data_IF_830023177056
#
_entry.id   IF_830023177056
#
_cell.length_a   1.000
_cell.length_b   1.000
_cell.length_c   1.000
_cell.angle_alpha   90.00
_cell.angle_beta   90.00
_cell.angle_gamma   90.00
#
_symmetry.space_group_name_H-M   'P 1'
#
loop_
_entity.id
_entity.type
_entity.pdbx_description
1 polymer ?
#
# COMPACT_ATOMS: atom_id res chain seq x y z
N UNK A 1 -59.35 -10.71 -9.58
CA UNK A 1 -58.00 -11.46 -8.93
C UNK A 1 -57.77 -12.17 -10.25
N UNK A 2 -56.70 -12.08 -10.62
CA UNK A 2 -56.24 -12.74 -11.98
C UNK A 2 -56.20 -14.45 -12.33
N UNK A 3 -57.25 -15.07 -12.19
CA UNK A 3 -57.64 -16.06 -12.63
C UNK A 3 -56.01 -17.71 -12.78
N UNK A 4 -55.21 -16.84 -13.23
CA UNK A 4 -53.77 -17.82 -13.72
C UNK A 4 -52.98 -17.69 -12.71
N UNK A 5 -52.84 -17.18 -11.83
CA UNK A 5 -52.14 -17.23 -10.93
C UNK A 5 -53.22 -18.67 -9.34
N UNK A 6 -54.32 -18.34 -9.22
CA UNK A 6 -55.00 -19.22 -8.54
C UNK A 6 -54.95 -20.79 -9.49
N UNK A 7 -54.58 -20.59 -9.98
CA UNK A 7 -54.82 -22.18 -10.91
C UNK A 7 -53.38 -22.66 -10.73
N UNK A 8 -52.65 -22.06 -10.67
CA UNK A 8 -50.75 -22.96 -10.05
C UNK A 8 -50.84 -23.53 -9.42
N UNK A 9 -50.26 -25.22 -9.21
CA UNK A 9 -49.94 -25.56 -7.99
C UNK A 9 -49.42 -24.91 -6.67
N UNK A 10 -49.70 -25.25 -5.51
CA UNK A 10 -49.80 -25.30 -4.53
C UNK A 10 -47.87 -24.74 -4.53
N UNK A 11 -47.24 -26.24 -4.94
CA UNK A 11 -45.75 -26.61 -4.74
C UNK A 11 -44.75 -25.38 -5.58
N UNK A 12 -45.44 -25.29 -7.04
CA UNK A 12 -44.86 -24.10 -7.81
C UNK A 12 -45.10 -22.52 -7.29
N UNK A 13 -45.76 -22.11 -6.39
CA UNK A 13 -46.48 -21.20 -5.44
C UNK A 13 -45.53 -20.71 -4.15
N UNK A 14 -44.68 -21.95 -3.82
CA UNK A 14 -43.94 -21.91 -2.57
C UNK A 14 -42.52 -21.83 -3.42
N UNK A 15 -42.33 -22.58 -4.62
CA UNK A 15 -41.24 -22.83 -5.44
C UNK A 15 -40.54 -21.52 -5.63
N UNK A 16 -41.94 -20.62 -6.30
CA UNK A 16 -41.66 -19.28 -6.95
C UNK A 16 -40.84 -18.26 -5.52
N UNK A 17 -41.78 -18.65 -4.42
CA UNK A 17 -41.75 -17.38 -3.09
C UNK A 17 -40.18 -17.82 -2.29
N UNK A 18 -40.12 -18.78 -2.37
CA UNK A 18 -38.51 -18.94 -1.61
C UNK A 18 -37.56 -19.15 -2.76
N UNK A 19 -37.73 -19.58 -3.98
CA UNK A 19 -36.53 -19.72 -4.74
C UNK A 19 -35.99 -18.46 -5.25
N UNK A 20 -36.73 -17.22 -5.30
CA UNK A 20 -37.06 -15.66 -5.51
C UNK A 20 -35.86 -15.54 -4.19
N UNK A 21 -36.34 -15.63 -2.98
CA UNK A 21 -35.58 -15.32 -1.65
C UNK A 21 -34.71 -15.83 -1.42
N UNK A 22 -34.53 -17.36 -1.90
CA UNK A 22 -32.82 -17.84 -1.86
C UNK A 22 -31.73 -17.25 -2.94
N UNK A 23 -32.36 -17.05 -3.77
CA UNK A 23 -31.60 -16.10 -5.58
C UNK A 23 -31.16 -15.31 -4.81
N UNK A 24 -32.12 -14.10 -3.99
CA UNK A 24 -31.77 -13.06 -3.73
C UNK A 24 -30.64 -13.21 -3.11
N UNK A 25 -30.48 -14.34 -1.90
CA UNK A 25 -29.82 -14.40 -0.48
C UNK A 25 -28.09 -14.97 -1.44
N UNK A 26 -28.50 -15.58 -2.23
CA UNK A 26 -27.03 -15.53 -3.10
C UNK A 26 -26.24 -14.82 -3.93
N UNK A 27 -27.19 -13.66 -4.42
CA UNK A 27 -26.33 -12.60 -4.81
C UNK A 27 -25.87 -11.63 -3.68
N UNK A 28 -26.83 -11.64 -2.39
CA UNK A 28 -25.86 -10.52 -1.57
C UNK A 28 -25.03 -11.24 -1.08
N UNK A 29 -24.85 -12.62 -0.91
CA UNK A 29 -23.63 -13.35 -0.39
C UNK A 29 -22.25 -13.20 -1.66
N UNK A 30 -22.75 -13.27 -2.85
CA UNK A 30 -21.86 -13.33 -3.74
C UNK A 30 -21.22 -11.52 -4.18
N UNK A 31 -21.88 -10.79 -3.36
CA UNK A 31 -21.99 -9.08 -3.35
C UNK A 31 -20.78 -9.26 -2.40
N UNK A 32 -21.33 -9.76 -1.43
CA UNK A 32 -20.19 -9.46 -0.33
C UNK A 32 -18.67 -10.35 -0.64
N UNK A 33 -18.97 -11.30 -1.04
CA UNK A 33 -17.69 -12.41 -1.55
C UNK A 33 -16.41 -11.16 -2.23
N UNK A 34 -17.33 -11.00 -3.21
CA UNK A 34 -16.64 -10.23 -4.17
C UNK A 34 -16.14 -8.57 -3.95
N UNK A 35 -16.65 -8.05 -2.91
CA UNK A 35 -16.05 -6.73 -1.83
C UNK A 35 -15.38 -7.51 -0.98
N UNK A 36 -15.27 -7.96 -0.48
CA UNK A 36 -14.13 -8.32 0.60
C UNK A 36 -12.76 -8.70 -0.51
N UNK A 37 -13.05 -9.93 -1.74
CA UNK A 37 -11.81 -10.05 -2.44
C UNK A 37 -11.12 -8.51 -2.63
N UNK A 38 -12.25 -7.84 -3.20
CA UNK A 38 -11.44 -6.52 -3.65
C UNK A 38 -10.77 -5.50 -2.10
N UNK A 39 -11.08 -5.85 -0.97
CA UNK A 39 -10.78 -4.79 0.19
C UNK A 39 -9.42 -5.94 0.22
N UNK A 40 -9.20 -7.22 0.23
CA UNK A 40 -8.10 -7.96 0.49
C UNK A 40 -6.53 -7.41 -0.77
N UNK A 41 -7.25 -7.29 -1.76
CA UNK A 41 -6.78 -6.83 -2.73
C UNK A 41 -5.87 -5.08 -2.39
N UNK A 42 -6.66 -4.33 -1.99
CA UNK A 42 -6.54 -2.90 -1.91
C UNK A 42 -5.36 -3.15 -0.89
N UNK A 43 -5.84 -3.91 0.35
CA UNK A 43 -4.75 -4.35 1.47
C UNK A 43 -3.46 -4.53 1.46
N UNK A 44 -3.19 -5.92 0.72
CA UNK A 44 -1.70 -5.98 -0.02
C UNK A 44 -1.08 -4.89 -0.88
N UNK A 45 -2.05 -4.43 -1.70
CA UNK A 45 -1.13 -3.06 -2.33
C UNK A 45 -1.24 -2.15 -1.22
N UNK A 46 -1.71 -1.62 -0.26
CA UNK A 46 -1.12 -0.49 0.81
C UNK A 46 0.08 -1.54 1.55
N UNK A 47 -0.05 -2.86 1.84
CA UNK A 47 1.18 -3.24 2.33
C UNK A 47 2.81 -2.99 1.07
N UNK A 48 2.66 -3.28 0.23
CA UNK A 48 3.47 -2.90 -0.47
C UNK A 48 4.24 -1.81 -1.18
N UNK A 49 3.70 -0.86 -0.98
CA UNK A 49 3.58 0.34 -0.69
C UNK A 49 4.78 0.68 0.65
N UNK A 50 4.10 0.05 1.70
CA UNK A 50 4.20 0.35 3.06
C UNK A 50 5.72 -0.27 2.80
N UNK A 51 6.00 -1.75 2.63
CA UNK A 51 7.35 -2.12 2.27
C UNK A 51 8.38 -1.14 1.62
N UNK A 52 7.90 -0.93 0.31
CA UNK A 52 9.18 0.59 -0.28
C UNK A 52 9.14 1.45 0.67
N UNK A 53 8.36 2.03 1.09
CA UNK A 53 8.91 3.13 2.66
C UNK A 53 9.63 2.69 3.15
N UNK A 54 9.52 1.46 3.60
CA UNK A 54 10.30 0.88 4.88
C UNK A 54 11.66 0.81 4.05
N UNK A 55 12.11 -0.20 3.10
CA UNK A 55 12.95 -0.30 2.28
C UNK A 55 14.07 1.30 2.15
N UNK A 56 13.16 2.19 1.75
CA UNK A 56 13.69 3.04 1.32
C UNK A 56 14.27 3.55 3.01
N UNK A 57 13.82 3.45 4.01
CA UNK A 57 13.97 3.99 5.37
C UNK A 57 15.53 3.59 5.49
N UNK A 58 15.59 2.02 5.33
CA UNK A 58 16.77 1.48 5.90
C UNK A 58 17.96 1.77 4.70
N UNK A 59 17.73 2.19 3.67
CA UNK A 59 18.52 2.61 2.52
C UNK A 59 19.29 3.60 3.02
N UNK A 60 18.32 4.69 3.37
CA UNK A 60 18.62 6.30 3.72
C UNK A 60 19.52 6.06 5.12
N UNK A 61 19.03 5.15 6.01
CA UNK A 61 20.23 4.54 7.78
C UNK A 61 21.71 4.19 6.91
N UNK A 62 21.44 3.17 6.29
CA UNK A 62 22.92 2.47 5.81
C UNK A 62 23.65 3.72 4.57
N UNK A 63 23.09 4.58 3.69
CA UNK A 63 23.82 5.81 3.11
C UNK A 63 24.16 6.69 4.56
N UNK A 64 23.61 7.43 5.43
CA UNK A 64 24.05 7.78 6.80
C UNK A 64 25.51 7.46 7.05
N UNK A 65 25.36 5.49 7.13
CA UNK A 65 26.50 4.75 7.78
C UNK A 65 27.42 4.87 7.04
N UNK A 66 27.68 4.55 5.85
CA UNK A 66 28.18 5.04 5.21
C UNK A 66 29.00 6.16 4.70
N UNK A 67 28.46 7.59 4.88
CA UNK A 67 28.88 8.50 5.53
C UNK A 67 29.86 9.04 6.25
N UNK A 68 29.30 8.36 7.87
CA UNK A 68 29.91 8.28 8.69
C UNK A 68 31.23 7.38 9.29
N UNK A 69 31.24 6.32 8.03
CA UNK A 69 32.21 5.41 7.82
C UNK A 69 33.29 6.13 6.71
N UNK A 70 33.19 7.46 6.11
CA UNK A 70 34.04 8.02 5.54
C UNK A 70 34.42 7.24 4.31
N UNK A 71 33.46 6.66 4.00
CA UNK A 71 33.53 6.10 2.12
C UNK A 71 34.01 4.52 2.44
N UNK A 72 33.70 4.19 3.80
CA UNK A 72 34.49 2.54 4.08
C UNK A 72 33.35 1.51 2.93
N UNK A 73 34.18 0.46 2.34
CA UNK A 73 34.26 -0.52 1.44
C UNK A 73 32.79 -1.26 1.85
N UNK A 74 32.92 -1.73 3.52
CA UNK A 74 32.13 -2.79 3.41
C UNK A 74 30.02 -2.16 3.90
N UNK A 75 30.39 -1.07 4.31
CA UNK A 75 29.22 0.03 4.42
C UNK A 75 28.65 0.51 2.92
N UNK A 76 29.90 0.29 2.18
CA UNK A 76 29.41 0.76 0.79
C UNK A 76 28.43 -0.92 0.01
N UNK A 77 28.90 -2.23 0.45
CA UNK A 77 28.45 -3.02 0.01
C UNK A 77 26.99 -3.23 0.87
N UNK A 78 26.92 -2.82 1.83
CA UNK A 78 25.34 -3.07 2.52
C UNK A 78 24.29 -1.47 2.25
N UNK A 79 25.07 -0.50 1.73
CA UNK A 79 24.17 0.62 1.15
C UNK A 79 24.07 -0.29 -0.29
N UNK A 80 24.74 -0.87 -0.76
CA UNK A 80 24.27 -1.30 -2.33
C UNK A 80 23.25 -2.15 -2.68
N UNK A 81 23.27 -3.34 -1.38
CA UNK A 81 22.43 -4.13 -0.90
C UNK A 81 21.03 -3.66 -0.60
N UNK A 82 21.11 -2.90 0.22
CA UNK A 82 19.29 -2.29 0.82
C UNK A 82 19.27 -1.56 -0.71
N UNK A 83 19.86 -0.46 -1.61
CA UNK A 83 19.36 -0.31 -2.86
C UNK A 83 18.66 -1.61 -3.55
N UNK A 84 19.69 -2.43 -3.81
CA UNK A 84 19.14 -3.94 -4.28
C UNK A 84 17.66 -3.97 -3.98
N UNK A 85 17.74 -4.40 -2.71
CA UNK A 85 16.33 -4.61 -1.90
C UNK A 85 14.87 -2.82 -2.53
N UNK A 86 15.19 -2.36 -2.46
CA UNK A 86 14.09 -1.31 -2.94
C UNK A 86 14.12 -1.27 -3.95
N UNK A 87 15.09 -1.15 -4.99
CA UNK A 87 14.70 -1.56 -6.80
C UNK A 87 14.00 -2.56 -6.96
N UNK A 88 13.78 -3.88 -6.47
CA UNK A 88 13.27 -5.20 -6.45
C UNK A 88 11.99 -4.76 -6.19
N UNK A 89 11.46 -4.29 -5.22
CA UNK A 89 10.07 -3.68 -4.28
C UNK A 89 9.58 -2.97 -5.30
N UNK A 90 10.36 -2.11 -5.81
CA UNK A 90 9.79 -0.33 -6.75
C UNK A 90 9.47 -1.38 -7.99
N UNK A 91 10.07 -2.06 -8.77
CA UNK A 91 9.91 -3.44 -9.95
C UNK A 91 8.74 -4.08 -9.62
N UNK A 92 8.61 -4.85 -8.04
CA UNK A 92 7.50 -5.30 -8.26
C UNK A 92 6.10 -4.37 -8.11
N UNK A 93 6.07 -3.41 -7.62
CA UNK A 93 4.88 -2.41 -7.92
C UNK A 93 4.62 -2.55 -9.10
N UNK A 94 5.80 -2.29 -10.15
CA UNK A 94 5.34 -1.70 -11.52
C UNK A 94 4.50 -3.27 -12.39
N UNK A 95 4.82 -3.69 -12.31
CA UNK A 95 4.36 -5.40 -12.60
C UNK A 95 3.07 -5.51 -11.85
N UNK A 96 2.81 -5.14 -10.26
CA UNK A 96 1.30 -5.84 -9.45
C UNK A 96 0.57 -4.33 -9.56
N UNK A 97 0.77 -3.58 -9.96
CA UNK A 97 -0.12 -2.19 -10.03
C UNK A 97 -0.95 -1.86 -11.81
N UNK A 98 -1.92 -2.35 -12.04
CA UNK A 98 -2.79 -2.58 -13.15
C UNK A 98 -3.70 -1.21 -13.18
N UNK A 99 -4.06 -0.16 -12.24
CA UNK A 99 -4.96 0.48 -12.41
C UNK A 99 -4.42 1.93 -13.25
N UNK A 100 -5.06 2.24 -13.92
CA UNK A 100 -4.02 3.19 -14.68
C UNK A 100 -3.54 4.41 -13.94
N UNK A 101 -4.71 4.77 -12.92
CA UNK A 101 -4.45 5.92 -12.50
C UNK A 101 -2.98 5.92 -11.26
N UNK A 102 -2.86 4.38 -10.87
CA UNK A 102 -1.61 4.01 -10.21
C UNK A 102 -0.67 4.29 -11.50
N UNK A 103 -0.48 4.14 -12.69
CA UNK A 103 0.83 3.96 -13.70
C UNK A 103 1.68 5.19 -14.08
N UNK A 104 0.69 6.71 -13.65
CA UNK A 104 1.94 7.91 -13.98
C UNK A 104 2.62 7.86 -12.69
N UNK A 105 2.18 7.86 -11.53
CA UNK A 105 3.26 7.96 -10.28
C UNK A 105 4.01 7.23 -9.57
N UNK A 106 3.83 5.65 -10.31
CA UNK A 106 5.00 4.51 -10.34
C UNK A 106 6.04 4.79 -11.39
N UNK A 107 5.77 5.06 -12.69
CA UNK A 107 6.98 5.72 -13.74
C UNK A 107 7.75 6.98 -13.39
N UNK A 108 7.09 7.99 -12.64
CA UNK A 108 7.69 8.63 -11.75
C UNK A 108 8.60 7.84 -10.44
N UNK A 109 7.82 7.06 -9.81
CA UNK A 109 8.81 6.75 -9.05
C UNK A 109 10.14 5.80 -9.41
N UNK A 110 9.72 5.04 -10.66
CA UNK A 110 10.81 4.36 -11.23
C UNK A 110 11.99 5.29 -11.77
N UNK A 111 11.82 6.46 -12.60
CA UNK A 111 12.66 7.59 -13.08
C UNK A 111 13.52 8.12 -11.47
N UNK A 112 12.85 8.59 -10.61
CA UNK A 112 13.96 9.05 -9.74
C UNK A 112 14.32 8.43 -8.47
N UNK A 113 14.15 6.77 -8.69
CA UNK A 113 14.69 5.73 -7.91
C UNK A 113 16.15 5.80 -8.87
N UNK A 114 15.81 5.25 -10.45
CA UNK A 114 17.14 5.37 -11.14
C UNK A 114 18.07 6.75 -11.26
N UNK A 115 17.46 7.77 -11.07
CA UNK A 115 18.53 8.85 -10.60
C UNK A 115 18.95 8.77 -8.86
N UNK A 116 18.29 8.31 -8.03
CA UNK A 116 18.78 7.95 -6.63
C UNK A 116 19.66 6.93 -7.31
N UNK A 117 19.85 5.95 -7.78
CA UNK A 117 20.78 4.93 -8.09
C UNK A 117 22.01 5.81 -8.45
N UNK A 118 22.15 6.61 -9.41
CA UNK A 118 23.15 7.69 -9.84
C UNK A 118 23.65 8.11 -9.28
N UNK A 119 22.89 9.02 -8.34
CA UNK A 119 23.45 10.02 -7.57
C UNK A 119 24.26 9.16 -5.94
N UNK A 120 24.21 7.92 -5.60
CA UNK A 120 24.50 7.19 -5.08
C UNK A 120 25.82 6.59 -5.58
N UNK A 121 25.79 6.46 -6.92
CA UNK A 121 27.18 5.68 -7.07
C UNK A 121 28.08 7.00 -7.70
N UNK A 122 27.84 8.64 -7.61
CA UNK A 122 28.71 9.64 -7.71
C UNK A 122 28.68 9.69 -6.20
N UNK A 123 28.31 9.30 -5.16
CA UNK A 123 28.59 8.92 -3.63
C UNK A 123 29.58 8.37 -3.25
N UNK A 124 29.67 7.59 -3.78
CA UNK A 124 31.00 6.65 -3.89
C UNK A 124 32.31 6.82 -4.67
N UNK A 125 31.87 7.08 -5.50
CA UNK A 125 33.02 7.94 -6.48
C UNK A 125 33.75 9.11 -6.05
N UNK A 126 33.01 10.43 -4.73
CA UNK A 126 33.70 11.16 -4.55
C UNK A 126 34.16 10.82 -3.57
N UNK A 127 33.69 9.76 -2.31
CA UNK A 127 34.32 8.99 -1.07
C UNK A 127 35.95 8.64 -1.86
N UNK A 128 35.66 7.63 -2.51
CA UNK A 128 36.76 7.21 -2.75
C UNK A 128 37.92 8.15 -4.12
N UNK A 129 37.33 9.11 -4.43
CA UNK A 129 38.27 10.24 -4.96
C UNK A 129 38.94 11.31 -3.66
N UNK A 130 38.01 11.15 -2.41
CA UNK A 130 38.39 11.98 -1.30
C UNK A 130 39.34 11.11 -0.43
N UNK A 131 39.19 10.21 -0.41
CA UNK A 131 40.21 9.26 0.22
C UNK A 131 41.67 9.29 -0.95
N UNK A 132 41.44 8.84 -1.98
CA UNK A 132 42.96 9.36 -2.69
C UNK A 132 43.83 10.63 -2.97
N UNK A 133 42.61 11.82 -2.78
CA UNK A 133 42.84 13.21 -2.60
C UNK A 133 43.89 13.30 -1.29
N UNK A 134 42.99 13.06 -0.36
CA UNK A 134 43.74 12.94 1.01
C UNK A 134 44.80 12.21 0.97
N UNK A 135 45.56 10.81 0.76
CA UNK A 135 46.53 9.77 0.40
C UNK A 135 47.97 11.06 -0.11
N UNK A 136 47.07 11.45 -1.29
CA UNK A 136 47.83 12.88 -2.05
C UNK A 136 48.77 14.22 -1.32
N UNK A 137 47.49 14.41 -0.81
CA UNK A 137 47.83 15.60 0.35
C UNK A 137 48.87 14.90 1.15
N UNK A 138 48.62 13.67 2.16
CA UNK A 138 49.83 13.63 3.09
C UNK A 138 50.99 13.49 2.55
N UNK A 139 51.28 12.49 1.51
CA UNK A 139 52.49 12.26 0.52
C UNK A 139 52.93 13.78 0.32
N UNK A 140 52.50 14.72 -0.18
CA UNK A 140 52.98 16.39 -0.83
C UNK A 140 52.83 16.85 0.46
N UNK A 141 52.39 17.34 1.31
CA UNK A 141 52.68 17.73 2.74
C UNK A 141 54.01 17.08 3.19
N UNK A 142 54.24 15.62 3.38
CA UNK A 142 55.30 15.41 3.41
C UNK A 142 56.67 15.56 2.91
N UNK A 143 56.36 15.82 1.45
CA UNK A 143 57.39 16.03 0.75
C UNK A 143 57.68 17.33 0.52
N UNK A 144 57.06 18.12 0.81
CA UNK A 144 57.20 19.67 0.98
C UNK A 144 58.30 19.85 2.69
N UNK A 145 57.66 19.13 3.69
CA UNK A 145 58.70 19.00 4.83
C UNK A 145 60.17 18.53 4.71
N UNK A 146 59.99 17.39 3.89
CA UNK A 146 61.43 16.90 3.80
C UNK A 146 62.00 17.50 2.72
N UNK A 147 61.60 18.81 2.02
CA UNK A 147 62.90 19.62 1.20
C UNK A 147 62.77 20.68 1.96
N UNK A 148 61.72 21.24 2.75
CA UNK A 148 61.90 22.40 3.94
C UNK A 148 63.25 21.96 4.53
N UNK A 149 63.25 21.12 5.38
CA UNK A 149 64.46 20.20 6.10
C UNK A 149 65.90 20.45 5.44
N UNK A 150 65.85 19.74 3.97
CA UNK A 150 66.67 19.87 3.16
C UNK A 150 67.26 21.11 3.25
N UNK A 151 66.88 22.48 2.65
CA UNK A 151 67.24 23.56 2.90
C UNK A 151 67.93 23.87 4.12
N UNK A 152 67.01 23.74 5.31
CA UNK A 152 67.68 23.66 6.42
C UNK A 152 69.33 23.58 6.53
N UNK A 153 69.09 22.30 6.26
CA UNK A 153 70.50 21.51 6.40
C UNK A 153 71.46 21.86 5.78
N UNK A 154 71.23 22.36 4.13
CA UNK A 154 72.18 22.67 3.56
C UNK A 154 72.70 24.62 4.22
N UNK A 155 71.77 25.08 4.64
CA UNK A 155 72.20 26.60 5.57
C UNK A 155 72.98 25.97 6.65
N UNK A 156 73.01 24.82 7.31
CA UNK A 156 73.90 24.71 8.49
C UNK A 156 75.22 24.23 8.16
N UNK A 157 75.30 23.57 7.03
CA UNK A 157 76.35 23.40 6.06
C UNK A 157 77.28 24.60 5.87
N UNK A 158 76.93 26.20 5.85
CA UNK A 158 77.73 26.90 5.53
C UNK A 158 78.61 27.04 6.74
N UNK A 159 79.46 27.85 6.46
CA UNK A 159 80.51 28.33 7.63
C UNK A 159 79.76 29.31 8.18
N UNK A 160 80.05 29.23 9.77
CA UNK A 160 79.17 29.72 10.86
C UNK A 160 80.04 31.43 10.39
N UNK A 161 80.85 31.33 10.08
CA UNK A 161 81.31 33.17 10.15
C UNK A 161 80.59 33.76 8.88
N UNK A 162 80.29 32.87 7.77
CA UNK A 162 79.60 33.46 6.79
C UNK A 162 78.37 34.39 7.18
N UNK A 163 78.26 35.52 6.33
CA UNK A 163 77.49 36.93 6.91
C UNK A 163 75.97 36.41 6.76
N UNK A 164 76.18 35.74 5.53
CA UNK A 164 74.48 35.44 4.99
C UNK A 164 73.77 34.11 5.26
N UNK A 165 75.07 33.40 6.62
CA UNK A 165 74.26 32.04 7.13
C UNK A 165 72.88 32.75 8.03
N UNK A 166 73.15 33.36 8.61
CA UNK A 166 71.88 34.05 9.75
C UNK A 166 70.73 34.37 8.99
N UNK A 167 70.70 34.84 8.25
CA UNK A 167 69.83 35.47 7.17
C UNK A 167 68.63 34.57 6.46
N UNK A 168 69.82 32.77 5.81
CA UNK A 168 69.45 32.40 5.44
C UNK A 168 68.78 31.33 6.07
N UNK A 169 69.25 31.38 7.57
CA UNK A 169 68.72 30.42 8.61
C UNK A 169 67.18 30.74 9.01
N UNK A 170 66.99 31.83 8.94
CA UNK A 170 65.87 32.88 9.42
C UNK A 170 65.10 32.10 8.37
N UNK A 171 65.01 32.56 7.25
CA UNK A 171 64.24 32.36 6.16
C UNK A 171 63.60 30.80 5.55
N UNK A 172 64.55 29.66 6.09
CA UNK A 172 64.05 28.25 6.25
C UNK A 172 63.52 28.00 7.51
N UNK A 173 63.85 28.80 8.46
CA UNK A 173 62.51 28.46 9.69
C UNK A 173 61.40 29.20 9.34
N UNK A 174 61.29 30.14 8.62
CA UNK A 174 59.97 31.01 8.08
C UNK A 174 59.10 30.23 7.24
N UNK A 175 60.22 29.84 6.56
CA UNK A 175 59.53 28.71 5.10
C UNK A 175 58.91 26.98 5.88
N UNK A 176 59.54 26.90 7.21
CA UNK A 176 59.47 25.43 7.89
C UNK A 176 58.28 26.04 8.69
N UNK A 177 57.99 27.06 9.24
CA UNK A 177 56.63 27.52 10.15
C UNK A 177 55.59 27.84 9.26
N UNK A 178 55.53 28.35 8.42
CA UNK A 178 54.55 28.81 7.21
C UNK A 178 54.17 27.17 6.95
N UNK A 179 54.92 26.51 6.31
CA UNK A 179 54.53 24.95 6.21
C UNK A 179 53.78 24.38 7.42
N UNK A 180 54.27 24.44 8.55
CA UNK A 180 53.51 23.81 9.99
C UNK A 180 52.04 24.45 9.66
N UNK A 181 51.96 25.61 9.74
CA UNK A 181 50.88 26.07 10.01
C UNK A 181 50.01 25.68 8.63
N UNK A 182 50.56 26.21 7.66
CA UNK A 182 49.69 25.90 6.61
C UNK A 182 49.00 24.13 6.35
N UNK A 183 49.96 22.99 7.20
CA UNK A 183 49.05 21.95 7.41
C UNK A 183 48.31 21.84 8.97
N UNK A 184 48.40 22.80 9.77
CA UNK A 184 47.34 22.37 10.71
C UNK A 184 46.23 23.33 10.32
N UNK A 185 46.06 24.50 10.00
CA UNK A 185 44.93 24.77 8.62
C UNK A 185 44.50 23.82 8.02
N UNK A 186 44.76 22.99 6.94
CA UNK A 186 44.26 22.13 6.37
C UNK A 186 43.92 20.43 7.33
N UNK A 187 44.45 20.82 8.00
CA UNK A 187 44.03 19.51 8.73
C UNK A 187 42.96 19.46 9.39
N UNK A 188 42.98 21.19 10.04
CA UNK A 188 41.45 21.73 10.73
C UNK A 188 40.24 21.57 9.26
N UNK A 189 40.55 22.21 8.41
CA UNK A 189 39.61 22.12 6.89
C UNK A 189 39.52 20.77 6.72
N UNK A 190 40.55 19.49 6.84
CA UNK A 190 39.76 18.26 5.97
C UNK A 190 39.31 17.56 7.63
N UNK A 191 39.06 18.00 8.63
CA UNK A 191 38.53 17.47 9.64
C UNK A 191 37.16 18.31 9.98
N UNK A 192 36.90 19.51 9.61
CA UNK A 192 35.82 20.15 9.19
C UNK A 192 35.55 21.40 8.41
N UNK A 193 35.04 20.80 7.24
CA UNK A 193 35.35 21.56 6.12
C UNK A 193 33.75 22.23 5.60
N UNK A 194 34.15 23.67 5.97
CA UNK A 194 33.13 25.10 5.96
C UNK A 194 33.91 26.01 5.92
N UNK A 195 33.10 27.34 5.06
CA UNK A 195 33.82 28.02 4.49
C UNK A 195 34.95 28.94 5.56
N UNK A 196 34.37 28.76 6.50
CA UNK A 196 35.55 29.37 8.15
C UNK A 196 36.86 28.44 7.29
N UNK A 197 36.97 27.43 7.36
CA UNK A 197 38.48 26.27 7.91
C UNK A 197 38.96 26.47 6.49
N UNK A 198 37.92 26.74 5.22
CA UNK A 198 38.49 26.49 4.01
C UNK A 198 39.38 28.14 3.53
N UNK A 199 38.66 29.01 3.87
CA UNK A 199 39.57 30.33 4.00
C UNK A 199 40.75 30.71 4.70
N UNK A 200 40.48 30.09 5.94
CA UNK A 200 41.92 29.88 6.78
C UNK A 200 43.10 29.14 6.13
N UNK A 201 42.48 27.64 5.50
CA UNK A 201 43.57 27.03 5.07
C UNK A 201 44.06 27.58 3.61
N UNK A 202 43.26 28.35 2.61
CA UNK A 202 43.61 28.51 1.23
C UNK A 202 44.40 29.97 1.50
N UNK A 203 44.14 30.86 2.67
CA UNK A 203 44.90 31.71 3.16
C UNK A 203 46.41 31.69 3.33
N UNK A 204 46.11 30.66 4.67
CA UNK A 204 48.34 29.95 4.57
C UNK A 204 48.62 29.64 3.80
N UNK A 205 48.00 28.82 2.98
CA UNK A 205 48.92 28.33 1.84
C UNK A 205 49.27 29.33 1.00
N UNK A 206 48.11 30.58 0.29
CA UNK A 206 48.83 31.81 -0.60
C UNK A 206 49.81 32.76 0.06
N UNK A 207 49.60 32.64 1.68
CA UNK A 207 50.72 33.33 2.00
C UNK A 207 52.13 32.37 1.97
N UNK A 208 52.21 31.49 1.98
CA UNK A 208 53.48 30.30 2.47
C UNK A 208 54.10 30.41 0.66
N UNK A 209 52.91 30.36 -0.37
CA UNK A 209 53.62 30.51 -1.91
C UNK A 209 54.15 31.77 -2.09
N UNK A 210 53.31 32.73 -1.34
CA UNK A 210 54.22 34.21 -1.98
C UNK A 210 55.18 34.43 -1.15
N UNK A 211 56.06 33.65 -0.31
CA UNK A 211 56.78 33.83 -0.02
C UNK A 211 58.33 33.18 -0.71
N UNK A 212 58.02 32.19 -1.38
CA UNK A 212 58.49 31.45 -2.31
C UNK A 212 60.32 32.67 -3.55
N UNK A 213 59.32 33.38 -3.68
CA UNK A 213 60.36 34.42 -4.47
C UNK A 213 61.14 34.98 -3.64
N UNK A 214 60.93 35.52 -2.60
CA UNK A 214 61.63 35.79 -1.54
C UNK A 214 63.04 34.78 -1.50
N UNK A 215 62.54 33.52 -0.89
CA UNK A 215 63.56 32.63 -0.83
C UNK A 215 64.33 32.15 -1.88
N UNK A 216 63.67 31.92 -2.85
CA UNK A 216 65.09 31.48 -4.31
C UNK A 216 65.57 32.79 -4.47
N UNK A 217 65.35 34.28 -3.97
CA UNK A 217 66.26 35.34 -4.17
C UNK A 217 67.34 35.46 -3.68
N UNK A 218 66.87 34.79 -2.21
CA UNK A 218 68.13 34.67 -0.99
C UNK A 218 69.34 33.70 -1.06
N UNK A 219 68.85 32.70 -1.59
CA UNK A 219 69.23 31.24 -1.86
C UNK A 219 70.00 30.98 -2.64
N UNK A 220 69.65 31.80 -4.17
CA UNK A 220 70.80 32.03 -5.17
C UNK A 220 70.90 31.00 -6.15
N UNK A 221 71.77 30.42 -7.34
CA UNK A 221 72.08 29.61 -7.55
C UNK A 221 72.60 28.04 -7.01
N UNK A 222 73.49 28.07 -5.47
CA UNK A 222 73.90 27.34 -5.03
C UNK A 222 72.78 26.48 -3.98
N UNK A 223 71.62 26.79 -4.23
CA UNK A 223 70.43 25.99 -3.66
C UNK A 223 69.43 25.88 -4.52
N UNK A 224 69.64 25.96 -6.01
CA UNK A 224 68.21 26.35 -6.53
C UNK A 224 67.73 25.20 -6.80
N UNK A 225 67.98 23.31 -6.89
CA UNK A 225 67.33 22.45 -6.47
C UNK A 225 67.01 21.88 -5.28
N UNK A 226 67.08 22.42 -4.30
CA UNK A 226 66.31 22.06 -3.17
C UNK A 226 65.52 23.32 -2.92
N UNK A 227 65.50 24.29 -3.12
CA UNK A 227 64.19 25.73 -4.01
C UNK A 227 63.07 24.76 -4.22
N UNK A 228 63.47 24.49 -6.00
CA UNK A 228 62.94 23.74 -6.62
C UNK A 228 62.03 22.86 -6.49
N UNK A 229 62.27 22.18 -5.64
CA UNK A 229 61.91 21.28 -5.03
C UNK A 229 61.32 21.18 -3.78
N UNK A 230 61.25 22.36 -3.38
CA UNK A 230 60.34 23.14 -2.15
C UNK A 230 59.35 23.29 -2.96
N UNK A 231 59.27 24.34 -3.51
CA UNK A 231 58.28 24.56 -4.23
C UNK A 231 57.45 23.95 -5.06
N UNK A 232 57.96 22.95 -5.78
CA UNK A 232 57.14 21.91 -6.48
C UNK A 232 56.51 20.67 -5.56
N UNK A 233 56.58 20.50 -4.30
CA UNK A 233 56.02 20.23 -3.21
C UNK A 233 55.27 20.71 -2.16
N UNK A 234 55.08 21.88 -2.29
CA UNK A 234 54.38 22.95 -1.87
C UNK A 234 53.13 23.63 -3.06
N UNK A 235 53.67 23.77 -4.33
CA UNK A 235 52.55 23.93 -5.12
C UNK A 235 51.20 22.26 -5.24
N UNK A 236 51.90 21.23 -5.46
CA UNK A 236 51.81 20.20 -5.55
C UNK A 236 50.12 20.00 -4.44
N UNK A 237 50.68 20.38 -3.14
CA UNK A 237 50.17 20.28 -1.79
C UNK A 237 48.90 21.43 -2.35
N UNK A 238 49.30 21.97 -2.88
CA UNK A 238 48.29 23.42 -2.68
C UNK A 238 47.18 22.42 -4.09
N UNK A 239 47.75 21.80 -4.93
CA UNK A 239 47.02 21.10 -6.03
C UNK A 239 46.10 20.46 -5.19
N UNK A 240 46.64 19.41 -4.39
CA UNK A 240 45.75 18.28 -3.87
C UNK A 240 44.57 18.85 -2.45
N UNK A 241 45.05 20.28 -2.39
CA UNK A 241 43.81 20.79 -1.12
C UNK A 241 42.59 21.79 -2.05
N UNK A 242 43.27 21.94 -3.23
CA UNK A 242 41.97 22.08 -4.46
C UNK A 242 41.18 21.21 -4.76
N UNK A 243 42.00 19.72 -5.03
CA UNK A 243 41.16 19.01 -5.47
C UNK A 243 40.24 18.26 -3.92
N UNK A 244 40.43 18.39 -3.11
CA UNK A 244 40.16 18.26 -1.89
C UNK A 244 38.90 19.11 -1.58
N UNK A 245 38.52 20.40 -1.96
CA UNK A 245 37.77 21.31 -2.00
C UNK A 245 36.84 20.52 -3.07
N UNK A 246 37.60 20.50 -4.53
CA UNK A 246 36.33 19.73 -5.48
C UNK A 246 35.16 18.45 -4.85
N UNK A 247 36.50 17.60 -4.67
CA UNK A 247 35.51 16.58 -3.93
C UNK A 247 34.69 16.57 -2.94
N UNK A 248 34.76 17.36 -2.02
CA UNK A 248 34.08 17.62 -0.82
C UNK A 248 32.58 18.44 -1.40
N UNK A 249 32.51 19.68 -2.20
CA UNK A 249 31.70 20.37 -3.13
C UNK A 249 30.90 19.48 -3.86
N UNK A 250 31.55 17.98 -4.27
CA UNK A 250 30.89 17.46 -5.05
C UNK A 250 29.89 16.50 -4.35
N UNK A 251 30.75 16.07 -2.76
CA UNK A 251 30.09 15.19 -1.65
C UNK A 251 29.03 15.92 -1.21
N UNK A 252 28.90 17.30 -1.39
CA UNK A 252 27.79 18.73 -0.90
C UNK A 252 26.63 18.35 -1.84
N UNK A 253 26.98 18.44 -3.10
CA UNK A 253 25.97 18.63 -4.03
C UNK A 253 25.06 17.19 -3.89
N UNK A 254 25.87 16.03 -4.36
CA UNK A 254 25.18 14.91 -4.46
C UNK A 254 24.90 14.51 -3.18
N UNK A 255 24.74 14.89 -1.98
CA UNK A 255 24.03 14.62 -0.72
C UNK A 255 22.23 15.76 -0.99
N UNK A 256 22.47 16.81 -1.30
CA UNK A 256 21.76 17.21 -1.63
C UNK A 256 20.67 16.63 -2.34
N UNK A 257 21.30 16.38 -3.79
CA UNK A 257 20.14 15.26 -4.81
C UNK A 257 19.56 14.32 -3.89
N UNK A 258 20.18 13.36 -3.47
CA UNK A 258 20.11 12.36 -2.78
C UNK A 258 18.76 12.67 -1.57
N UNK A 259 19.03 13.72 -0.87
CA UNK A 259 17.85 14.12 -0.28
C UNK A 259 16.32 14.69 -0.48
N UNK A 260 16.69 15.26 -2.05
CA UNK A 260 15.69 15.54 -2.68
C UNK A 260 14.73 14.39 -3.33
N UNK A 261 15.74 13.63 -3.84
CA UNK A 261 15.05 12.64 -4.71
C UNK A 261 14.75 11.75 -3.46
N UNK A 262 15.11 11.37 -2.49
CA UNK A 262 14.84 10.57 -0.96
C UNK A 262 13.47 11.01 -0.60
N UNK A 263 13.28 12.56 -0.21
CA UNK A 263 11.89 12.90 -0.43
C UNK A 263 10.77 13.37 -1.56
N UNK A 264 11.19 13.12 -2.57
CA UNK A 264 10.42 13.16 -3.69
C UNK A 264 10.01 11.47 -4.24
N UNK A 265 10.57 10.26 -4.23
CA UNK A 265 10.17 9.61 -3.35
C UNK A 265 9.28 8.99 -2.07
N UNK A 266 9.06 9.24 -1.17
CA UNK A 266 8.82 9.47 -0.29
C UNK A 266 6.96 10.03 -0.69
N UNK A 267 7.19 10.74 -1.11
CA UNK A 267 5.85 11.66 -1.35
C UNK A 267 5.35 10.89 -3.05
N UNK A 268 6.05 10.26 -3.42
CA UNK A 268 5.51 9.49 -4.83
C UNK A 268 4.36 8.45 -3.89
N UNK A 269 5.53 7.86 -3.12
CA UNK A 269 4.50 6.19 -1.64
C UNK A 269 3.47 6.86 -1.29
N UNK A 270 3.40 8.07 -0.58
CA UNK A 270 1.90 8.87 0.09
C UNK A 270 0.96 9.24 -0.44
N UNK A 271 1.48 9.42 -2.33
CA UNK A 271 0.38 9.49 -3.21
C UNK A 271 -0.06 8.79 -3.51
N UNK A 272 0.43 7.27 -3.99
CA UNK A 272 0.17 5.95 -4.67
C UNK A 272 -0.81 5.13 -2.98
N UNK A 273 -0.56 5.50 -1.93
CA UNK A 273 -0.74 5.03 -0.67
C UNK A 273 -2.23 6.05 -0.28
N UNK A 274 -2.27 7.15 -1.03
CA UNK A 274 -3.60 8.30 -0.86
C UNK A 274 -4.80 7.38 -1.98
N UNK A 275 -4.13 7.34 -3.17
CA UNK A 275 -4.90 6.47 -4.41
C UNK A 275 -5.99 4.86 -3.47
N UNK A 276 -4.58 4.72 -3.01
CA UNK A 276 -5.64 3.21 -2.71
C UNK A 276 -6.24 3.35 -1.68
N UNK A 277 -6.27 4.18 -0.90
CA UNK A 277 -6.95 4.65 0.12
C UNK A 277 -8.34 5.41 -0.07
N UNK A 278 -8.51 5.96 -1.46
CA UNK A 278 -9.59 7.00 -1.94
C UNK A 278 -10.43 5.46 -2.79
N UNK A 279 -9.70 4.59 -3.24
CA UNK A 279 -10.26 3.56 -4.45
C UNK A 279 -11.38 2.46 -3.23
N UNK A 280 -10.70 2.64 -2.21
CA UNK A 280 -10.84 1.39 -1.35
C UNK A 280 -12.59 2.08 -0.47
N UNK A 281 -12.26 3.57 -0.35
CA UNK A 281 -13.11 3.95 0.08
C UNK A 281 -14.69 3.99 -0.68
N UNK A 282 -14.20 4.17 -2.02
CA UNK A 282 -15.51 4.21 -3.30
C UNK A 282 -15.53 2.76 -3.76
N UNK A 283 -14.76 2.09 -3.36
CA UNK A 283 -15.49 -0.09 -3.85
C UNK A 283 -16.13 0.08 -2.92
N UNK A 284 -15.91 0.48 -1.42
CA UNK A 284 -16.72 0.06 -0.36
C UNK A 284 -18.00 0.58 -0.15
N UNK A 285 -18.06 2.26 -0.58
CA UNK A 285 -19.35 3.05 -0.77
C UNK A 285 -19.90 2.00 -1.80
N UNK A 286 -19.61 1.70 -3.44
CA UNK A 286 -20.47 1.16 -4.17
C UNK A 286 -20.81 -0.51 -3.70
N UNK A 287 -20.00 -1.54 -2.99
CA UNK A 287 -20.79 -2.13 -2.62
C UNK A 287 -21.99 -2.19 -1.14
N UNK A 288 -21.93 -1.29 -0.48
CA UNK A 288 -22.75 -0.64 0.53
C UNK A 288 -23.79 0.01 0.18
N UNK A 289 -23.82 0.77 -1.17
CA UNK A 289 -24.87 0.84 -1.96
C UNK A 289 -26.00 -0.30 -2.35
N UNK A 290 -25.06 -0.50 -2.97
CA UNK A 290 -25.97 -2.22 -3.61
C UNK A 290 -26.38 -3.29 -2.70
N UNK A 291 -25.58 -3.27 -1.52
CA UNK A 291 -25.93 -4.43 -0.65
C UNK A 291 -26.92 -3.93 -0.32
N UNK A 292 -27.63 -2.70 0.30
CA UNK A 292 -28.63 -1.83 0.56
C UNK A 292 -29.86 -2.01 -0.27
N UNK A 293 -29.68 -1.92 -1.27
CA UNK A 293 -30.51 -1.99 -3.02
C UNK A 293 -31.16 -3.40 -2.44
N UNK A 294 -30.01 -4.29 -2.80
CA UNK A 294 -30.81 -5.56 -2.32
C UNK A 294 -31.40 -6.05 -0.89
N UNK A 295 -30.75 -5.88 0.04
CA UNK A 295 -31.78 -6.02 0.91
C UNK A 295 -33.22 -5.55 1.26
N UNK A 296 -33.39 -4.39 0.63
CA UNK A 296 -34.28 -3.74 0.43
C UNK A 296 -35.60 -4.76 -0.66
N UNK A 297 -34.72 -4.99 -2.13
CA UNK A 297 -35.30 -6.13 -2.27
C UNK A 297 -36.04 -7.28 -2.47
N UNK A 298 -35.22 -8.19 -1.65
CA UNK A 298 -35.57 -9.37 -0.59
C UNK A 298 -36.59 -8.61 0.35
N UNK A 299 -36.46 -7.99 1.31
CA UNK A 299 -37.61 -7.60 1.82
C UNK A 299 -38.70 -7.42 1.06
N UNK A 300 -39.31 -6.39 0.18
CA UNK A 300 -40.16 -5.88 -0.73
C UNK A 300 -40.74 -7.20 -0.80
N UNK A 301 -39.82 -8.46 -1.57
CA UNK A 301 -40.04 -9.90 -2.07
C UNK A 301 -40.47 -10.75 -1.15
N UNK A 302 -39.88 -10.78 -0.15
CA UNK A 302 -39.92 -11.36 0.95
C UNK A 302 -42.09 -10.90 1.83
N UNK A 303 -41.96 -9.74 1.46
CA UNK A 303 -43.71 -9.07 2.04
C UNK A 303 -44.15 -9.89 1.12
N UNK A 304 -44.35 -9.61 -0.54
CA UNK A 304 -44.98 -10.02 -1.29
C UNK A 304 -45.73 -11.60 -1.56
N UNK A 305 -44.63 -11.85 -0.88
CA UNK A 305 -44.76 -13.77 -1.33
C UNK A 305 -45.03 -13.63 -0.03
N UNK A 306 -45.14 -13.49 1.08
CA UNK A 306 -46.36 -13.74 2.45
C UNK A 306 -47.45 -13.41 2.28
N UNK A 307 -47.80 -12.47 1.45
CA UNK A 307 -49.05 -11.20 1.18
C UNK A 307 -49.66 -12.77 0.14
N UNK A 308 -49.07 -13.15 -0.85
CA UNK A 308 -49.06 -14.16 -2.04
C UNK A 308 -50.01 -15.62 -1.33
N UNK A 309 -48.77 -15.86 -0.29
CA UNK A 309 -48.65 -17.17 0.13
C UNK A 309 -50.25 -17.24 0.77
N UNK A 310 -50.54 -16.30 1.86
CA UNK A 310 -51.43 -15.91 2.51
C UNK A 310 -52.78 -16.10 1.77
N UNK A 311 -52.65 -14.91 1.06
CA UNK A 311 -54.15 -15.21 0.23
C UNK A 311 -54.63 -16.36 -0.66
N UNK A 312 -53.62 -17.06 -1.33
CA UNK A 312 -53.73 -17.97 -2.17
C UNK A 312 -53.95 -19.34 -1.40
N UNK A 313 -53.01 -19.60 -0.15
CA UNK A 313 -52.84 -20.78 0.59
C UNK A 313 -53.53 -20.80 1.58
N UNK A 314 -53.52 -20.27 2.80
CA UNK A 314 -53.84 -19.67 3.95
C UNK A 314 -55.58 -19.48 3.66
N UNK A 315 -55.63 -18.65 2.98
CA UNK A 315 -57.11 -17.90 3.19
C UNK A 315 -58.41 -19.56 2.98
N UNK A 316 -57.77 -19.92 1.63
CA UNK A 316 -58.79 -20.75 1.00
C UNK A 316 -58.69 -22.12 1.63
N UNK A 317 -57.63 -22.37 2.48
CA UNK A 317 -57.54 -23.86 3.48
C UNK A 317 -58.74 -23.05 4.58
N UNK A 318 -58.52 -21.78 5.21
CA UNK A 318 -59.70 -21.65 6.24
C UNK A 318 -60.95 -21.68 5.71
N UNK A 319 -60.96 -21.33 4.55
CA UNK A 319 -62.88 -21.40 4.02
C UNK A 319 -63.32 -22.86 4.22
N UNK A 320 -61.91 -23.74 3.69
CA UNK A 320 -62.34 -24.95 3.23
C UNK A 320 -62.58 -25.54 4.83
N UNK A 321 -62.07 -25.42 5.89
CA UNK A 321 -61.61 -25.93 7.21
C UNK A 321 -63.35 -25.68 7.45
N UNK A 322 -63.46 -24.05 7.30
CA UNK A 322 -65.45 -23.72 8.13
C UNK A 322 -66.30 -24.63 7.35
N UNK A 323 -66.38 -25.04 5.94
CA UNK A 323 -67.29 -26.25 5.20
C UNK A 323 -67.07 -27.43 5.87
N UNK A 324 -65.94 -27.52 6.69
CA UNK A 324 -65.90 -29.20 7.06
C UNK A 324 -66.64 -28.64 8.43
N UNK A 325 -66.06 -28.01 9.17
CA UNK A 325 -66.86 -27.92 10.85
C UNK A 325 -68.46 -27.73 10.76
N UNK A 326 -68.91 -27.17 9.45
CA UNK A 326 -70.76 -26.55 9.38
C UNK A 326 -70.56 -28.42 9.19
N UNK A 327 -70.56 -28.96 8.24
CA UNK A 327 -71.08 -30.17 8.48
C UNK A 327 -70.71 -31.49 9.53
N UNK A 328 -69.72 -31.17 9.77
CA UNK A 328 -69.38 -31.82 10.89
C UNK A 328 -70.67 -31.58 11.88
N UNK A 329 -71.31 -30.03 12.34
CA UNK A 329 -72.30 -29.71 13.17
C UNK A 329 -73.52 -30.34 12.29
N UNK A 330 -73.67 -31.10 11.58
CA UNK A 330 -75.03 -31.61 11.06
C UNK A 330 -75.55 -30.12 9.86
N UNK A 331 -74.94 -29.12 9.77
CA UNK A 331 -75.29 -28.10 8.79
C UNK A 331 -74.79 -28.50 7.61
N UNK A 332 -75.73 -29.24 6.34
CA UNK A 332 -75.56 -29.98 5.35
C UNK A 332 -76.23 -28.47 4.54
N UNK A 333 -76.44 -27.28 4.36
CA UNK A 333 -77.78 -26.74 3.87
C UNK A 333 -76.57 -25.73 2.62
N UNK A 334 -75.73 -25.41 2.98
CA UNK A 334 -74.13 -25.13 2.01
C UNK A 334 -73.57 -25.38 0.81
N UNK A 335 -73.82 -24.88 -0.14
CA UNK A 335 -73.19 -25.78 -1.25
C UNK A 335 -72.71 -24.50 -2.22
N UNK A 336 -71.16 -24.08 -1.51
CA UNK A 336 -70.55 -23.21 -2.47
C UNK A 336 -69.66 -23.71 -4.00
N UNK A 337 -69.79 -23.16 -4.92
CA UNK A 337 -69.28 -23.31 -6.38
C UNK A 337 -67.81 -23.18 -6.18
N UNK A 338 -66.86 -24.47 -6.35
CA UNK A 338 -65.39 -24.27 -6.57
C UNK A 338 -65.04 -23.80 -7.59
N UNK A 339 -64.18 -22.41 -7.61
CA UNK A 339 -64.27 -22.24 -8.77
C UNK A 339 -62.74 -22.18 -9.57
N UNK A 340 -61.65 -22.71 -8.12
CA UNK A 340 -60.34 -22.98 -8.22
C UNK A 340 -60.35 -24.71 -9.03
N UNK A 341 -58.92 -24.72 -9.65
CA UNK A 341 -58.52 -26.18 -10.24
C UNK A 341 -57.55 -26.27 -9.90
N UNK A 342 -56.73 -25.57 -8.89
CA UNK A 342 -55.06 -26.45 -8.37
C UNK A 342 -55.51 -27.61 -6.85
N UNK A 343 -54.68 -27.41 -6.47
CA UNK A 343 -54.96 -29.05 -5.44
C UNK A 343 -55.38 -28.41 -4.15
N UNK A 344 -55.39 -27.35 -4.14
CA UNK A 344 -56.70 -26.24 -2.91
C UNK A 344 -58.31 -26.15 -3.67
N UNK A 345 -58.30 -26.71 -4.89
CA UNK A 345 -59.71 -26.63 -5.95
C UNK A 345 -60.02 -28.19 -5.70
N UNK A 346 -59.21 -28.84 -6.02
CA UNK A 346 -59.34 -30.72 -5.35
C UNK A 346 -59.73 -30.58 -4.19
N UNK A 347 -59.44 -30.24 -3.18
CA UNK A 347 -59.57 -30.60 -2.12
C UNK A 347 -61.23 -30.40 -1.67
N UNK A 348 -61.42 -29.34 -2.14
CA UNK A 348 -62.49 -28.65 -1.81
C UNK A 348 -63.74 -29.36 -2.86
N UNK A 349 -63.80 -29.41 -3.83
CA UNK A 349 -64.21 -30.64 -4.60
C UNK A 349 -64.74 -32.20 -3.76
N UNK A 350 -63.68 -32.43 -3.64
CA UNK A 350 -63.60 -33.57 -2.81
C UNK A 350 -64.83 -33.32 -1.15
N UNK A 351 -64.13 -32.21 -0.61
CA UNK A 351 -65.20 -31.70 0.59
C UNK A 351 -66.84 -32.02 0.27
N UNK A 352 -67.13 -30.91 -1.02
CA UNK A 352 -68.62 -30.60 -1.45
C UNK A 352 -68.98 -31.94 -1.25
N UNK A 353 -68.47 -32.88 -2.09
CA UNK A 353 -69.10 -34.13 -2.83
C UNK A 353 -69.33 -35.21 -1.50
N UNK A 354 -68.38 -35.16 -0.51
CA UNK A 354 -68.47 -35.41 0.80
C UNK A 354 -70.23 -35.00 1.53
N UNK A 355 -69.88 -33.63 1.64
CA UNK A 355 -71.58 -32.84 1.78
C UNK A 355 -72.58 -33.03 1.37
N UNK A 356 -72.54 -33.94 -0.26
CA UNK A 356 -73.48 -34.24 -0.70
C UNK A 356 -74.00 -35.11 -0.32
N UNK A 357 -73.20 -36.11 -0.69
CA UNK A 357 -73.22 -37.82 -0.15
C UNK A 357 -73.95 -37.50 0.99
N UNK A 358 -73.45 -36.95 2.21
CA UNK A 358 -73.92 -37.02 3.31
C UNK A 358 -75.50 -36.50 3.78
N UNK A 359 -75.40 -35.37 2.93
CA UNK A 359 -76.77 -34.72 2.74
C UNK A 359 -78.00 -36.01 2.17
N UNK A 360 -77.80 -36.36 0.97
CA UNK A 360 -78.54 -37.20 0.07
C UNK A 360 -78.68 -38.40 1.13
N UNK A 361 -77.55 -39.17 1.87
CA UNK A 361 -77.74 -40.64 2.65
C UNK A 361 -78.84 -39.48 3.98
N UNK A 362 -78.81 -39.04 4.75
CA UNK A 362 -80.04 -38.42 5.31
C UNK A 362 -81.02 -38.24 4.96
N UNK A 363 -81.39 -37.63 3.81
CA UNK A 363 -82.54 -37.90 3.06
C UNK A 363 -83.02 -38.88 2.77
N UNK A 364 -82.55 -39.89 2.51
CA UNK A 364 -82.83 -41.09 1.95
C UNK A 364 -83.46 -42.60 3.11
N UNK A 365 -82.65 -41.71 4.54
CA UNK A 365 -83.08 -42.33 6.08
C UNK A 365 -84.60 -41.28 5.78
N UNK A 366 -84.50 -40.18 5.89
CA UNK A 366 -85.73 -39.23 6.38
C UNK A 366 -86.99 -39.94 5.51
N UNK A 367 -86.74 -40.04 4.22
CA UNK A 367 -87.50 -40.68 3.32
C UNK A 367 -87.85 -42.00 4.13
N UNK A 368 -86.86 -43.03 4.83
CA UNK A 368 -87.23 -44.61 4.46
C UNK A 368 -87.95 -44.01 6.32
N UNK A 369 -87.48 -43.59 7.11
CA UNK A 369 -88.45 -43.66 8.31
C UNK A 369 -89.53 -43.36 7.92
N UNK A 370 -89.92 -42.38 7.14
CA UNK A 370 -91.45 -41.63 6.54
C UNK A 370 -92.22 -43.25 6.32
N UNK A 371 -91.76 -43.79 5.43
CA UNK A 371 -91.94 -44.98 4.81
C UNK A 371 -92.61 -46.15 6.05
N UNK A 372 -91.80 -45.95 7.03
CA UNK A 372 -92.00 -47.19 7.99
C UNK A 372 -93.14 -46.25 9.12
N UNK A 373 -92.95 -45.22 9.27
CA UNK A 373 -93.69 -44.48 10.08
C UNK A 373 -95.55 -44.94 9.41
N UNK A 374 -95.47 -44.69 7.82
CA UNK A 374 -96.90 -45.43 7.19
C UNK A 374 -96.92 -46.62 7.05
N UNK A 375 -96.23 -47.18 7.16
CA UNK A 375 -96.08 -48.75 7.37
C UNK A 375 -96.62 -49.03 9.10
N UNK A 376 -96.09 -48.43 9.62
CA UNK A 376 -96.29 -48.36 11.00
C UNK A 376 -97.94 -47.93 11.32
N UNK A 377 -98.51 -47.20 10.58
CA UNK A 377 -99.85 -46.39 10.98
C UNK A 377 -100.82 -47.56 9.85
N UNK A 378 -100.16 -48.13 9.12
CA UNK A 378 -100.99 -48.95 8.47
C UNK A 378 -101.05 -50.48 9.26
N UNK A 379 -100.22 -50.78 9.82
CA UNK A 379 -100.27 -52.17 11.13
C UNK A 379 -101.05 -51.75 12.41
N UNK A 380 -100.95 -50.76 12.26
CA UNK A 380 -101.56 -49.74 13.52
C UNK A 380 -103.28 -50.02 13.41
N UNK A 381 -103.66 -49.90 11.80
CA UNK A 381 -104.97 -49.68 11.49
C UNK A 381 -105.71 -51.18 11.51
N UNK A 382 -104.53 -51.95 10.85
CA UNK A 382 -104.36 -53.51 11.04
C UNK A 382 -105.10 -54.23 12.19
N UNK A 383 -103.94 -53.63 13.08
CA UNK A 383 -103.93 -54.33 15.09
C UNK A 383 -105.12 -53.71 15.46
N UNK A 384 -105.84 -52.73 15.27
CA UNK A 384 -107.44 -52.26 15.81
C UNK A 384 -108.35 -52.46 15.40
N UNK A 385 -108.17 -53.17 14.09
CA UNK A 385 -109.06 -53.87 12.92
C UNK A 385 -109.27 -55.51 13.36
N UNK A 386 -107.62 -55.71 14.34
CA UNK A 386 -108.01 -57.37 14.99
C UNK A 386 -108.61 -56.96 16.07
N UNK A 387 -108.55 -56.02 17.02
CA UNK A 387 -108.79 -55.91 18.59
C UNK A 387 -110.26 -55.36 18.43
N UNK A 388 -111.11 -55.63 17.60
CA UNK A 388 -112.63 -55.09 17.41
C UNK A 388 -113.23 -56.33 16.82
#
# INVERSE_FOLDING_TARGET
MNSRFANISVNMKLALGFGTVLFFTAVLALVGWTSLDKLIYRTDRIGDITRLSDNLTTLRIARLQYMLTDGDETAAQNMQGKLDVFKAQQQSLLVSFNNPVNLKPLRELADVTRDYEASLNSMRAAYQAGANVRNEMTANGTAAMQAVESLNNAVMQIDPSDPARFDLAQLANNARQDLVLVRYEVRGYTGNPNDKTETAAFQQLDSAISHLDRLKAAFGTANREQIAQFESALRNYRSSVDAFKATTQTAASVRKDLTTQGATIVKLGEELYGLQMQMGKEDTAHARSLQMGCVVLVMLLGILAAVVITRQITRPLRDTLAIVERIASGDLTHTEAVTRRDELGVLQQGIQRMGTTLRELISGIRDGVTQIASAAEELSAVTEQTSA
#
